data_IF_550543233887
#
_entry.id   IF_550543233887
#
_cell.length_a   1.000
_cell.length_b   1.000
_cell.length_c   1.000
_cell.angle_alpha   90.00
_cell.angle_beta   90.00
_cell.angle_gamma   90.00
#
_symmetry.space_group_name_H-M   'P 1'
#
loop_
_entity.id
_entity.type
_entity.pdbx_description
1 polymer ?
#
# COMPACT_ATOMS: atom_id res chain seq x y z
N UNK A 1 46.85 46.56 -34.83
CA UNK A 1 45.55 47.04 -34.39
C UNK A 1 44.86 46.40 -34.07
N UNK A 2 44.31 45.34 -32.58
CA UNK A 2 45.23 45.36 -31.35
C UNK A 2 45.31 43.65 -31.32
N UNK A 3 46.71 43.13 -30.47
CA UNK A 3 47.02 42.07 -30.08
C UNK A 3 46.99 42.20 -28.64
N UNK A 4 46.30 41.41 -27.55
CA UNK A 4 46.35 41.15 -26.24
C UNK A 4 44.74 41.60 -25.66
N UNK A 5 44.14 41.24 -25.27
CA UNK A 5 43.85 40.30 -23.90
C UNK A 5 43.76 38.52 -23.30
N UNK A 6 45.13 37.70 -24.07
CA UNK A 6 45.14 36.53 -22.88
C UNK A 6 45.27 37.23 -21.79
N UNK A 7 44.78 37.11 -20.57
CA UNK A 7 45.08 37.08 -19.30
C UNK A 7 45.43 35.75 -18.88
N UNK A 8 46.34 34.95 -18.85
CA UNK A 8 46.92 33.73 -18.38
C UNK A 8 46.95 34.34 -16.97
N UNK A 9 46.34 33.33 -16.11
CA UNK A 9 47.23 32.92 -14.55
C UNK A 9 46.17 33.99 -13.35
N UNK A 10 45.79 34.27 -12.97
CA UNK A 10 45.71 33.81 -11.46
C UNK A 10 45.98 32.41 -10.33
N UNK A 11 46.66 31.79 -10.38
CA UNK A 11 47.56 31.57 -9.36
C UNK A 11 46.54 31.94 -8.52
N UNK A 12 45.95 30.93 -7.82
CA UNK A 12 45.40 31.16 -6.12
C UNK A 12 46.57 32.15 -5.33
N UNK A 13 46.56 32.29 -4.26
CA UNK A 13 47.74 32.98 -3.89
C UNK A 13 48.28 32.17 -3.31
N UNK A 14 49.53 31.81 -2.95
CA UNK A 14 50.40 30.58 -2.80
C UNK A 14 49.91 30.44 -1.67
N UNK A 15 49.32 29.34 -1.22
CA UNK A 15 48.92 28.90 0.03
C UNK A 15 49.89 29.00 0.82
N UNK A 16 49.35 30.00 1.69
CA UNK A 16 50.23 30.82 3.04
C UNK A 16 50.17 30.04 4.09
N UNK A 17 51.33 29.01 4.05
CA UNK A 17 51.08 28.26 5.35
C UNK A 17 50.25 28.61 6.24
N UNK A 18 49.11 28.31 6.33
CA UNK A 18 48.57 28.30 7.77
C UNK A 18 48.83 27.50 8.98
N UNK A 19 49.13 28.53 10.20
CA UNK A 19 49.30 27.70 11.35
C UNK A 19 48.48 26.14 11.28
N UNK A 20 48.83 25.47 12.34
CA UNK A 20 47.95 24.14 11.85
C UNK A 20 46.61 24.40 12.23
N UNK A 21 46.26 25.76 13.47
CA UNK A 21 45.10 25.78 14.01
C UNK A 21 44.04 26.23 13.41
N UNK A 22 44.47 26.86 12.09
CA UNK A 22 44.33 28.05 11.38
C UNK A 22 43.21 27.60 9.93
N UNK A 23 42.07 27.44 9.45
CA UNK A 23 41.69 27.07 8.44
C UNK A 23 40.91 28.46 7.68
N UNK A 24 41.39 28.50 6.45
CA UNK A 24 40.62 29.43 5.53
C UNK A 24 39.25 28.69 4.64
N UNK A 25 37.78 29.49 5.31
CA UNK A 25 36.90 29.46 4.68
C UNK A 25 36.86 30.71 3.77
N UNK A 26 36.49 29.79 2.25
CA UNK A 26 36.38 30.76 0.97
C UNK A 26 34.70 31.06 0.55
N UNK A 27 33.96 32.45 0.75
CA UNK A 27 33.01 32.41 0.34
C UNK A 27 32.93 33.35 -0.77
N UNK A 28 31.91 32.59 -1.90
CA UNK A 28 31.80 33.53 -2.96
C UNK A 28 30.37 32.85 -3.40
N UNK A 29 29.78 33.90 -4.13
CA UNK A 29 28.16 34.11 -4.99
C UNK A 29 28.59 32.82 -6.17
N UNK A 30 27.29 31.89 -6.29
CA UNK A 30 27.21 30.98 -7.54
C UNK A 30 26.87 31.68 -8.82
N UNK A 31 27.29 31.80 -9.82
CA UNK A 31 27.20 32.16 -10.87
C UNK A 31 27.15 31.07 -11.82
N UNK A 32 25.79 30.68 -12.22
CA UNK A 32 25.31 28.86 -13.44
C UNK A 32 26.59 28.23 -12.63
N UNK A 33 27.51 27.63 -13.23
CA UNK A 33 28.31 26.40 -12.88
C UNK A 33 29.05 26.47 -12.23
N UNK A 34 29.53 28.25 -11.95
CA UNK A 34 31.28 28.64 -11.35
C UNK A 34 30.38 29.17 -9.72
N UNK A 35 31.96 29.36 -8.73
CA UNK A 35 31.96 29.96 -7.71
C UNK A 35 32.33 31.10 -7.74
N UNK A 36 32.12 31.90 -7.77
CA UNK A 36 33.24 33.28 -7.74
C UNK A 36 33.13 33.77 -6.41
N UNK A 37 34.71 33.80 -6.13
CA UNK A 37 35.41 33.75 -4.90
C UNK A 37 34.85 35.76 -4.83
N UNK A 38 34.47 35.62 -3.69
CA UNK A 38 34.19 37.20 -3.11
C UNK A 38 34.75 37.84 -1.94
N UNK A 39 35.27 36.88 -1.14
CA UNK A 39 36.41 36.76 0.17
C UNK A 39 37.13 35.87 0.92
N UNK A 40 37.62 35.45 1.40
CA UNK A 40 37.89 34.72 2.75
C UNK A 40 38.42 34.75 4.24
N UNK A 41 37.38 34.13 4.98
CA UNK A 41 37.00 34.28 6.14
C UNK A 41 38.79 33.27 7.04
N UNK A 42 39.37 33.90 7.60
CA UNK A 42 40.11 32.97 8.70
C UNK A 42 39.53 32.67 9.96
N UNK A 43 39.17 31.20 10.16
CA UNK A 43 39.00 30.36 11.55
C UNK A 43 39.61 29.70 12.34
N UNK A 44 40.03 29.87 13.22
CA UNK A 44 40.84 29.10 14.22
C UNK A 44 39.98 28.20 14.55
N UNK A 45 40.60 26.87 14.40
CA UNK A 45 39.76 25.52 15.03
C UNK A 45 40.95 24.83 15.77
N UNK A 46 40.90 23.91 16.99
CA UNK A 46 41.68 23.25 17.63
C UNK A 46 41.19 21.70 16.89
N UNK A 47 41.73 20.78 17.07
CA UNK A 47 41.42 19.59 16.16
C UNK A 47 40.69 18.87 17.00
N UNK A 48 40.67 19.46 18.22
CA UNK A 48 39.24 18.78 19.13
C UNK A 48 37.68 19.91 18.69
N UNK A 49 37.66 20.77 17.93
CA UNK A 49 36.59 21.30 17.83
C UNK A 49 36.23 21.76 16.13
N UNK A 50 37.18 20.69 15.60
CA UNK A 50 36.62 20.42 14.61
C UNK A 50 35.42 19.31 14.09
N UNK A 51 34.42 19.28 14.64
CA UNK A 51 33.35 19.07 13.95
C UNK A 51 32.01 20.11 13.59
N UNK A 52 31.29 19.75 12.58
CA UNK A 52 30.21 20.74 11.94
C UNK A 52 29.64 21.57 12.81
N UNK A 53 28.91 21.44 14.33
CA UNK A 53 28.33 22.24 14.60
C UNK A 53 29.34 23.62 15.18
N UNK A 54 30.44 23.10 15.74
CA UNK A 54 31.47 23.99 16.45
C UNK A 54 31.89 24.62 15.04
N UNK A 55 32.20 24.23 13.69
CA UNK A 55 32.45 24.90 13.11
C UNK A 55 31.39 26.38 12.07
N UNK A 56 30.25 25.96 12.48
CA UNK A 56 28.91 26.13 11.98
C UNK A 56 29.05 27.96 12.89
N UNK A 57 29.12 27.09 14.25
CA UNK A 57 29.13 28.39 15.73
C UNK A 57 30.38 29.61 15.09
N UNK A 58 31.30 28.83 15.39
CA UNK A 58 32.72 30.12 14.58
C UNK A 58 32.39 30.67 13.34
N UNK A 59 32.07 29.98 12.39
CA UNK A 59 31.50 30.66 11.41
C UNK A 59 30.27 32.12 11.39
N UNK A 60 29.23 31.68 12.09
CA UNK A 60 28.51 32.35 12.44
C UNK A 60 28.79 33.52 13.12
N UNK A 61 29.65 33.29 14.15
CA UNK A 61 30.67 34.48 14.94
C UNK A 61 31.15 35.64 14.00
N UNK A 62 32.11 34.98 13.13
CA UNK A 62 33.11 35.43 12.20
C UNK A 62 31.82 36.39 11.05
N UNK A 63 30.91 35.64 10.86
CA UNK A 63 30.38 36.68 9.60
C UNK A 63 28.94 37.52 10.42
N UNK A 64 28.56 37.60 11.28
CA UNK A 64 27.58 37.83 11.99
C UNK A 64 28.07 38.93 12.76
N UNK A 65 29.14 39.36 12.66
CA UNK A 65 30.58 40.57 13.18
C UNK A 65 30.41 41.58 12.25
N UNK A 66 29.75 41.35 10.46
CA UNK A 66 29.64 42.07 10.14
C UNK A 66 28.64 42.48 8.90
N UNK A 67 27.24 41.31 9.06
CA UNK A 67 25.97 41.83 8.21
C UNK A 67 24.74 41.14 8.79
N UNK A 68 23.65 41.77 9.41
CA UNK A 68 22.22 41.14 9.88
C UNK A 68 21.69 39.98 9.08
N UNK A 69 22.15 40.08 7.24
CA UNK A 69 21.26 39.50 6.30
C UNK A 69 21.86 38.33 5.22
N UNK A 70 22.40 36.97 6.06
CA UNK A 70 22.81 36.17 5.02
C UNK A 70 22.14 34.92 5.61
N UNK A 71 20.99 34.04 4.21
CA UNK A 71 19.92 33.61 4.64
C UNK A 71 20.01 31.99 4.58
N UNK A 72 21.39 31.60 3.33
CA UNK A 72 22.07 29.99 3.47
C UNK A 72 23.51 30.11 3.08
N UNK A 73 23.77 29.45 4.00
CA UNK A 73 25.63 29.14 3.50
C UNK A 73 25.42 27.67 3.09
N UNK A 74 26.43 27.17 2.27
CA UNK A 74 26.51 25.86 1.57
C UNK A 74 28.03 25.60 1.86
N UNK A 75 28.52 24.50 2.90
CA UNK A 75 30.07 24.16 3.34
C UNK A 75 30.18 23.58 2.07
N UNK A 76 31.65 23.35 1.53
CA UNK A 76 31.86 22.51 0.51
C UNK A 76 33.29 22.18 0.85
N UNK A 77 34.26 20.90 0.92
CA UNK A 77 35.37 20.79 0.73
C UNK A 77 35.84 21.06 -0.58
N UNK A 78 37.50 21.81 -0.67
CA UNK A 78 37.86 21.98 -1.39
C UNK A 78 38.32 20.56 -2.39
N UNK A 79 37.79 19.28 -1.81
CA UNK A 79 37.90 17.87 -2.68
C UNK A 79 36.48 17.42 -3.24
N UNK A 80 35.67 18.37 -2.76
CA UNK A 80 34.05 18.03 -3.49
C UNK A 80 34.08 19.62 -4.42
N UNK A 81 34.67 19.93 -5.33
CA UNK A 81 34.36 20.52 -6.43
C UNK A 81 34.86 19.72 -7.66
N UNK A 82 35.38 18.68 -7.37
CA UNK A 82 35.45 17.43 -8.05
C UNK A 82 33.85 16.43 -8.28
N UNK A 83 32.99 16.62 -7.49
CA UNK A 83 31.95 15.86 -7.00
C UNK A 83 30.65 15.81 -8.05
N UNK A 84 30.44 17.71 -8.65
CA UNK A 84 29.91 18.23 -9.25
C UNK A 84 29.74 17.77 -10.37
N UNK A 85 31.38 16.84 -11.02
CA UNK A 85 30.94 16.35 -12.57
C UNK A 85 30.26 14.98 -12.13
N UNK A 86 28.95 14.63 -12.99
CA UNK A 86 28.09 14.28 -12.54
C UNK A 86 28.64 12.67 -12.12
N UNK A 87 28.16 11.95 -10.89
CA UNK A 87 28.37 10.64 -10.64
C UNK A 87 27.93 9.57 -11.99
N UNK A 88 28.47 9.51 -12.82
CA UNK A 88 28.10 8.20 -14.01
C UNK A 88 28.73 7.13 -13.12
N UNK A 89 28.21 6.53 -12.22
CA UNK A 89 28.55 5.07 -11.73
C UNK A 89 27.90 4.71 -13.49
N UNK A 90 29.06 4.10 -13.58
CA UNK A 90 28.78 3.13 -14.99
C UNK A 90 28.35 1.59 -14.38
N UNK A 91 27.20 1.80 -14.21
CA UNK A 91 26.16 0.68 -13.76
C UNK A 91 26.02 0.26 -15.65
N UNK A 92 27.01 -0.75 -15.99
CA UNK A 92 26.62 -0.98 -17.04
C UNK A 92 25.14 -1.08 -17.88
N UNK A 93 24.88 -0.19 -18.81
CA UNK A 93 23.17 -0.79 -19.49
C UNK A 93 23.00 -1.81 -19.28
N UNK A 94 23.58 -3.48 -19.64
CA UNK A 94 23.05 -4.28 -18.92
C UNK A 94 22.94 -5.21 -18.20
N UNK A 95 23.82 -4.35 -16.95
CA UNK A 95 23.48 -5.13 -15.84
C UNK A 95 21.84 -4.65 -15.36
N UNK A 96 21.76 -3.28 -15.60
CA UNK A 96 20.31 -2.45 -15.14
C UNK A 96 19.45 -3.37 -16.16
N UNK A 97 19.73 -3.63 -17.23
CA UNK A 97 18.43 -4.15 -18.13
C UNK A 97 18.14 -5.25 -17.68
N UNK A 98 18.83 -6.35 -17.56
CA UNK A 98 18.47 -7.62 -16.76
C UNK A 98 18.14 -7.65 -15.52
N UNK A 99 18.37 -7.13 -14.62
CA UNK A 99 17.91 -6.67 -13.19
C UNK A 99 16.13 -6.47 -13.40
N UNK A 100 15.81 -5.29 -14.93
CA UNK A 100 14.39 -5.43 -14.97
C UNK A 100 13.79 -6.47 -15.72
N UNK A 101 14.44 -7.16 -16.34
CA UNK A 101 13.62 -8.61 -17.46
C UNK A 101 13.59 -9.02 -16.36
N UNK A 102 14.29 -10.01 -15.18
CA UNK A 102 14.38 -10.38 -13.91
C UNK A 102 12.90 -9.97 -13.03
N UNK A 103 12.79 -9.33 -12.76
CA UNK A 103 11.60 -8.09 -12.45
C UNK A 103 10.13 -8.37 -12.98
N UNK A 104 10.67 -8.25 -14.43
CA UNK A 104 9.12 -8.41 -14.97
C UNK A 104 8.73 -9.98 -15.55
N UNK A 105 9.66 -10.79 -15.08
CA UNK A 105 9.28 -11.78 -15.02
C UNK A 105 9.23 -12.69 -13.76
N UNK A 106 9.35 -12.15 -12.42
CA UNK A 106 8.75 -12.39 -11.42
C UNK A 106 7.52 -11.83 -11.30
N UNK A 107 7.26 -10.43 -11.80
CA UNK A 107 5.73 -10.17 -11.75
C UNK A 107 4.91 -11.06 -12.55
N UNK A 108 5.24 -11.43 -13.66
CA UNK A 108 4.35 -12.32 -14.59
C UNK A 108 3.95 -13.11 -13.94
N UNK A 109 4.92 -14.04 -13.41
CA UNK A 109 4.73 -15.30 -12.30
C UNK A 109 3.83 -15.16 -11.77
N UNK A 110 4.00 -13.79 -10.81
CA UNK A 110 2.78 -13.94 -9.60
C UNK A 110 1.69 -13.43 -10.21
N UNK A 111 1.38 -12.65 -11.45
CA UNK A 111 0.18 -12.65 -11.75
C UNK A 111 -0.30 -14.09 -12.53
N UNK A 112 0.14 -14.75 -13.03
CA UNK A 112 0.04 -16.53 -13.59
C UNK A 112 -0.49 -17.03 -12.15
N UNK A 113 0.05 -16.77 -11.39
CA UNK A 113 -0.38 -17.59 -10.20
C UNK A 113 -1.78 -16.93 -9.97
N UNK A 114 -1.87 -15.25 -9.93
CA UNK A 114 -2.94 -14.93 -9.16
C UNK A 114 -4.30 -15.50 -10.00
N UNK A 115 -4.00 -15.30 -10.99
CA UNK A 115 -5.07 -16.43 -12.01
C UNK A 115 -5.49 -17.81 -11.80
N UNK A 116 -4.42 -18.48 -11.96
CA UNK A 116 -4.81 -19.58 -11.34
C UNK A 116 -5.38 -20.26 -10.27
N UNK A 117 -4.86 -19.24 -9.00
CA UNK A 117 -5.91 -18.75 -7.67
C UNK A 117 -7.27 -18.94 -7.68
N UNK A 118 -7.30 -17.81 -8.91
CA UNK A 118 -8.92 -17.41 -8.68
C UNK A 118 -9.70 -17.84 -9.76
N UNK A 119 -8.88 -18.96 -10.72
CA UNK A 119 -9.89 -20.28 -11.09
C UNK A 119 -10.45 -21.28 -9.97
N UNK A 120 -9.44 -21.65 -9.64
CA UNK A 120 -9.78 -22.59 -8.10
C UNK A 120 -10.79 -21.86 -7.41
N UNK A 121 -10.74 -20.68 -6.97
CA UNK A 121 -11.50 -20.32 -6.14
C UNK A 121 -13.07 -19.90 -7.14
N UNK A 122 -12.90 -19.28 -8.22
CA UNK A 122 -14.49 -19.67 -9.26
C UNK A 122 -14.80 -21.12 -9.14
N UNK A 123 -14.32 -22.51 -9.66
CA UNK A 123 -14.72 -23.37 -9.61
C UNK A 123 -15.27 -24.21 -8.38
N UNK A 124 -14.61 -23.85 -7.22
CA UNK A 124 -14.85 -24.14 -5.68
C UNK A 124 -16.59 -23.30 -5.48
N UNK A 125 -16.47 -22.29 -5.94
CA UNK A 125 -17.54 -21.09 -5.88
C UNK A 125 -18.81 -21.92 -7.04
N UNK A 126 -18.54 -22.34 -7.44
CA UNK A 126 -19.58 -23.16 -8.57
C UNK A 126 -19.79 -24.76 -8.20
N UNK A 127 -18.89 -25.63 -7.79
CA UNK A 127 -19.37 -26.73 -6.50
C UNK A 127 -20.33 -26.37 -5.95
N UNK A 128 -19.66 -25.55 -4.49
CA UNK A 128 -20.85 -25.00 -3.57
C UNK A 128 -22.20 -24.58 -3.90
N UNK A 129 -21.97 -23.61 -4.83
CA UNK A 129 -23.21 -23.28 -5.45
C UNK A 129 -23.93 -24.23 -6.26
N UNK A 130 -23.98 -25.44 -6.70
CA UNK A 130 -24.45 -26.44 -7.47
C UNK A 130 -24.63 -27.37 -6.18
N UNK A 131 -24.52 -27.77 -5.15
CA UNK A 131 -24.95 -27.88 -4.18
C UNK A 131 -25.91 -27.03 -2.94
N UNK A 132 -25.47 -26.35 -3.07
CA UNK A 132 -26.58 -25.25 -2.53
C UNK A 132 -27.56 -24.73 -3.59
N UNK A 133 -27.58 -25.07 -4.54
CA UNK A 133 -29.16 -24.78 -5.39
C UNK A 133 -30.10 -26.37 -5.13
N UNK A 134 -29.38 -28.04 -4.66
CA UNK A 134 -30.22 -28.86 -4.53
C UNK A 134 -30.39 -29.04 -3.37
N UNK A 135 -29.83 -27.89 -1.94
CA UNK A 135 -30.44 -27.85 -1.02
C UNK A 135 -31.40 -27.10 -0.57
N UNK A 136 -31.58 -25.81 -1.12
CA UNK A 136 -32.71 -25.09 -1.80
C UNK A 136 -33.81 -25.40 -2.07
N UNK A 137 -33.88 -25.94 -2.50
CA UNK A 137 -35.46 -27.02 -3.14
C UNK A 137 -36.14 -27.34 -1.77
N UNK A 138 -35.18 -28.54 -0.94
CA UNK A 138 -35.42 -28.74 -0.08
C UNK A 138 -35.89 -27.94 1.06
N UNK A 139 -35.40 -27.15 1.41
CA UNK A 139 -35.83 -26.06 2.27
C UNK A 139 -36.47 -24.65 1.90
N UNK A 140 -37.08 -24.81 0.64
CA UNK A 140 -38.38 -23.90 0.39
C UNK A 140 -39.59 -24.16 0.69
N UNK A 141 -40.46 -22.99 1.20
CA UNK A 141 -42.15 -23.53 1.86
C UNK A 141 -42.59 -23.30 0.51
N UNK A 142 -43.39 -24.17 -0.12
CA UNK A 142 -44.43 -24.71 -0.68
C UNK A 142 -45.14 -23.74 -1.01
N UNK A 143 -45.52 -22.72 0.16
CA UNK A 143 -46.63 -21.57 -0.05
C UNK A 143 -46.19 -20.23 -0.37
N UNK A 144 -45.08 -19.95 0.64
CA UNK A 144 -44.58 -18.79 -0.02
C UNK A 144 -43.43 -18.60 -0.92
N UNK A 145 -42.61 -19.85 -1.44
CA UNK A 145 -41.83 -19.88 -2.59
C UNK A 145 -40.60 -19.55 -1.79
N UNK A 146 -40.39 -19.15 -0.44
CA UNK A 146 -39.25 -18.45 0.00
C UNK A 146 -38.72 -19.75 1.10
N UNK A 147 -37.81 -19.69 1.64
CA UNK A 147 -36.84 -20.09 2.52
C UNK A 147 -37.50 -20.68 3.33
N UNK A 148 -37.54 -21.79 4.19
CA UNK A 148 -38.70 -21.89 5.16
C UNK A 148 -38.00 -21.03 6.76
N UNK A 149 -39.28 -19.89 6.90
CA UNK A 149 -39.01 -19.42 8.37
C UNK A 149 -40.02 -20.50 9.76
N UNK A 150 -39.02 -20.73 10.57
CA UNK A 150 -40.09 -21.56 11.75
C UNK A 150 -40.39 -22.76 10.63
N UNK A 151 -39.84 -23.71 10.33
CA UNK A 151 -40.00 -25.02 9.46
C UNK A 151 -41.75 -25.47 10.33
N UNK A 152 -42.12 -26.03 9.65
CA UNK A 152 -43.28 -27.05 10.18
C UNK A 152 -43.54 -28.42 9.92
N UNK A 153 -43.01 -29.64 10.90
CA UNK A 153 -42.91 -31.02 10.13
C UNK A 153 -44.36 -31.63 10.59
N UNK A 154 -44.95 -32.30 9.50
CA UNK A 154 -46.19 -32.95 9.34
C UNK A 154 -46.00 -34.35 9.74
N UNK A 155 -46.56 -35.16 10.24
CA UNK A 155 -46.93 -36.35 10.66
C UNK A 155 -47.18 -37.73 9.74
N UNK A 156 -48.24 -36.64 8.89
CA UNK A 156 -49.09 -37.62 8.22
C UNK A 156 -48.65 -37.78 6.60
N UNK A 157 -47.25 -36.85 6.55
CA UNK A 157 -46.69 -36.99 5.46
C UNK A 157 -44.98 -37.21 5.63
N UNK A 158 -44.62 -37.69 6.73
CA UNK A 158 -43.52 -37.30 7.51
C UNK A 158 -42.39 -36.56 7.08
N UNK A 159 -42.87 -35.17 6.73
CA UNK A 159 -42.18 -34.31 6.00
C UNK A 159 -41.95 -32.91 6.25
N UNK A 160 -41.20 -31.54 6.43
CA UNK A 160 -41.44 -30.44 6.17
C UNK A 160 -42.28 -29.86 5.27
N UNK A 161 -43.30 -29.13 5.43
CA UNK A 161 -44.62 -28.73 4.93
C UNK A 161 -44.66 -27.29 4.54
N UNK A 162 -43.91 -26.54 5.32
CA UNK A 162 -43.71 -25.06 5.17
C UNK A 162 -43.26 -24.50 6.41
N UNK A 163 -43.51 -23.41 5.93
CA UNK A 163 -43.14 -22.04 7.52
C UNK A 163 -44.29 -22.07 8.22
N UNK A 164 -44.30 -21.81 9.74
CA UNK A 164 -44.74 -22.02 10.53
C UNK A 164 -45.88 -21.03 10.45
N UNK A 165 -45.84 -19.59 9.93
CA UNK A 165 -47.12 -18.66 9.78
C UNK A 165 -47.98 -18.67 8.03
N UNK A 166 -47.50 -19.70 7.39
CA UNK A 166 -48.31 -19.89 6.05
C UNK A 166 -48.92 -21.26 6.26
N UNK A 167 -48.43 -22.28 6.98
CA UNK A 167 -49.00 -23.21 7.36
C UNK A 167 -50.13 -23.13 8.61
N UNK A 168 -49.75 -22.42 9.37
CA UNK A 168 -50.96 -22.29 10.21
C UNK A 168 -52.17 -20.90 9.52
N UNK A 169 -51.75 -20.24 8.68
CA UNK A 169 -52.76 -20.03 7.60
C UNK A 169 -53.80 -20.72 6.73
N UNK A 170 -52.70 -21.64 6.14
CA UNK A 170 -53.69 -22.89 5.38
C UNK A 170 -54.65 -23.63 6.37
N UNK A 171 -54.13 -24.04 7.26
CA UNK A 171 -55.03 -24.80 8.30
C UNK A 171 -55.72 -23.99 9.12
N UNK A 172 -56.39 -22.50 8.62
CA UNK A 172 -57.34 -21.75 9.06
C UNK A 172 -58.67 -21.98 8.27
N UNK A 173 -58.34 -22.04 6.91
CA UNK A 173 -58.82 -22.36 5.90
C UNK A 173 -59.03 -23.65 5.23
N UNK A 174 -58.72 -24.95 5.56
CA UNK A 174 -58.35 -26.16 5.02
C UNK A 174 -58.38 -27.33 6.19
N UNK A 175 -58.95 -28.52 5.93
CA UNK A 175 -58.48 -29.46 7.38
C UNK A 175 -57.67 -30.11 6.24
N UNK A 176 -57.32 -30.35 5.08
CA UNK A 176 -55.80 -31.14 4.48
C UNK A 176 -54.89 -30.47 4.02
N UNK A 177 -53.74 -31.45 4.61
CA UNK A 177 -52.47 -30.55 3.94
C UNK A 177 -52.29 -30.41 2.58
N UNK A 178 -51.46 -28.95 2.24
CA UNK A 178 -51.42 -28.75 1.30
C UNK A 178 -50.74 -29.57 -0.24
N UNK A 179 -49.52 -30.42 0.96
CA UNK A 179 -48.56 -31.15 0.14
C UNK A 179 -49.16 -32.73 -0.04
N UNK A 180 -49.20 -33.03 0.69
CA UNK A 180 -50.50 -34.71 0.46
C UNK A 180 -51.65 -34.76 0.50
N UNK A 181 -52.35 -33.73 0.50
CA UNK A 181 -54.12 -33.23 0.59
C UNK A 181 -54.92 -34.85 1.85
N UNK A 182 -54.07 -35.20 3.08
CA UNK A 182 -54.47 -35.76 3.96
C UNK A 182 -55.23 -34.96 4.88
N UNK A 183 -56.24 -35.41 5.30
CA UNK A 183 -57.34 -34.75 6.41
C UNK A 183 -56.97 -34.93 7.48
N UNK A 184 -57.55 -34.09 8.74
CA UNK A 184 -57.34 -34.11 9.89
C UNK A 184 -55.55 -33.36 10.29
N UNK A 185 -55.51 -32.46 9.88
CA UNK A 185 -54.12 -32.13 9.84
C UNK A 185 -53.62 -30.75 10.66
N UNK A 186 -54.21 -30.13 11.33
CA UNK A 186 -54.46 -29.35 12.47
C UNK A 186 -53.55 -29.66 14.07
N UNK A 187 -53.84 -30.93 14.49
CA UNK A 187 -53.06 -31.93 15.60
C UNK A 187 -52.24 -32.56 15.04
N UNK A 188 -51.16 -32.99 14.30
CA UNK A 188 -50.70 -33.37 13.46
C UNK A 188 -49.46 -32.75 12.96
N UNK A 189 -48.99 -31.34 12.95
CA UNK A 189 -48.23 -30.42 12.73
C UNK A 189 -47.63 -29.58 13.86
N UNK A 190 -46.40 -29.72 13.97
CA UNK A 190 -45.59 -29.45 14.93
C UNK A 190 -44.11 -28.69 14.22
N UNK A 191 -44.20 -27.44 15.01
CA UNK A 191 -42.56 -26.90 15.08
C UNK A 191 -41.34 -27.70 15.06
N UNK A 192 -40.40 -27.36 14.06
CA UNK A 192 -39.41 -28.05 14.21
C UNK A 192 -38.31 -27.02 15.01
N UNK A 193 -37.58 -27.56 16.03
CA UNK A 193 -36.76 -26.38 16.51
C UNK A 193 -35.28 -27.66 16.22
N UNK A 194 -34.08 -26.14 16.58
CA UNK A 194 -33.00 -27.03 15.96
C UNK A 194 -31.92 -26.93 14.38
N UNK A 195 -33.02 -26.63 13.68
CA UNK A 195 -32.91 -26.78 11.90
C UNK A 195 -32.76 -25.35 11.48
N UNK A 196 -33.15 -24.35 12.46
CA UNK A 196 -32.68 -22.73 11.84
C UNK A 196 -31.21 -22.68 11.89
N UNK A 197 -30.31 -22.68 12.14
CA UNK A 197 -28.77 -22.68 12.21
C UNK A 197 -28.43 -22.67 10.61
N UNK A 198 -29.03 -24.48 10.33
CA UNK A 198 -28.71 -24.59 9.30
C UNK A 198 -29.54 -23.97 8.55
N UNK A 199 -30.69 -23.59 8.09
CA UNK A 199 -31.78 -22.46 7.27
C UNK A 199 -30.42 -20.94 7.17
N UNK A 200 -30.08 -20.68 8.16
CA UNK A 200 -28.88 -19.71 8.29
C UNK A 200 -27.83 -19.81 7.20
N UNK A 201 -26.91 -20.78 7.73
CA UNK A 201 -26.39 -21.38 6.72
C UNK A 201 -26.53 -21.53 5.20
N UNK A 202 -27.61 -21.92 4.81
CA UNK A 202 -28.25 -22.26 3.42
C UNK A 202 -28.62 -20.39 3.03
N UNK A 203 -29.15 -20.28 4.08
CA UNK A 203 -29.61 -18.42 3.26
C UNK A 203 -28.14 -17.59 2.89
N UNK A 204 -27.00 -17.82 3.35
CA UNK A 204 -25.89 -17.01 3.15
C UNK A 204 -25.14 -17.58 1.52
N UNK A 205 -25.48 -19.10 1.49
CA UNK A 205 -24.72 -19.68 0.31
C UNK A 205 -25.69 -19.43 -0.51
N UNK A 206 -26.97 -19.11 -0.53
CA UNK A 206 -28.20 -19.07 -1.66
C UNK A 206 -28.23 -17.16 -2.01
N UNK A 207 -27.56 -16.34 -1.20
CA UNK A 207 -28.08 -14.74 -1.03
C UNK A 207 -26.75 -14.08 -1.97
N UNK A 208 -25.75 -15.01 -2.12
CA UNK A 208 -24.57 -14.88 -3.18
C UNK A 208 -24.48 -14.86 -4.36
#
# INVERSE_FOLDING_TARGET
>A
MDEEHRLTMAALPALMQTPPDVSQIYMGSVQGTNILLDRTILIKFNTHEANVPDIIAKFSDAVYEEQEDIEVFVLTDTKSNSRYRGNKRTTDPDDKKRKLDDIEDKLTDIVNAGKKLKAISDDYCTVVRSAGRGCKNSFTCLICKDLLKEPMFAKYCSTIVGCKVCVEEWLRNSTQCHKCRSRGAKDKVFPIVGINNGLEVLQAIVSE
#
